data_IF_384289854785
#
_entry.id   IF_384289854785
#
_cell.length_a   1.000
_cell.length_b   1.000
_cell.length_c   1.000
_cell.angle_alpha   90.00
_cell.angle_beta   90.00
_cell.angle_gamma   90.00
#
_symmetry.space_group_name_H-M   'P 1'
#
loop_
_entity.id
_entity.type
_entity.pdbx_description
1 polymer ?
#
# COMPACT_ATOMS: atom_id res chain seq x y z
N UNK A 1 -31.37 2.79 -12.51
CA UNK A 1 -30.78 3.87 -12.16
C UNK A 1 -30.54 4.68 -13.19
N UNK A 2 -31.34 6.02 -13.80
CA UNK A 2 -30.71 7.35 -14.44
C UNK A 2 -29.42 8.02 -14.09
N UNK A 3 -28.70 7.37 -14.91
CA UNK A 3 -27.18 8.72 -14.62
C UNK A 3 -27.52 9.43 -14.40
N UNK A 4 -27.02 10.96 -13.60
CA UNK A 4 -27.29 11.87 -13.70
C UNK A 4 -25.55 12.71 -14.20
N UNK A 5 -25.75 13.67 -15.00
CA UNK A 5 -24.53 14.11 -15.11
C UNK A 5 -24.50 15.12 -14.16
N UNK A 6 -23.14 15.21 -13.26
CA UNK A 6 -22.61 16.56 -12.67
C UNK A 6 -21.42 17.18 -13.35
N UNK A 7 -21.05 17.96 -13.46
CA UNK A 7 -19.88 19.00 -13.46
C UNK A 7 -19.28 19.14 -12.36
N UNK A 8 -17.97 19.64 -12.43
CA UNK A 8 -16.73 19.79 -11.44
C UNK A 8 -17.07 21.05 -11.02
N UNK A 9 -17.91 21.96 -11.22
CA UNK A 9 -18.37 23.62 -11.09
C UNK A 9 -19.35 23.05 -9.69
N UNK A 10 -20.55 22.45 -10.48
CA UNK A 10 -21.82 22.04 -9.60
C UNK A 10 -21.48 21.38 -8.28
N UNK A 11 -20.26 20.28 -8.48
CA UNK A 11 -19.67 19.40 -7.44
C UNK A 11 -18.96 20.15 -6.25
N UNK A 12 -18.36 20.92 -6.83
CA UNK A 12 -17.69 22.13 -5.85
C UNK A 12 -18.51 23.19 -5.14
N UNK A 13 -19.33 23.86 -5.44
CA UNK A 13 -20.55 24.27 -4.64
C UNK A 13 -21.31 23.55 -3.73
N UNK A 14 -21.38 22.03 -4.57
CA UNK A 14 -22.11 20.91 -3.47
C UNK A 14 -21.29 20.80 -2.29
N UNK A 15 -19.83 20.89 -2.21
CA UNK A 15 -19.17 20.46 -1.24
C UNK A 15 -18.78 21.75 -0.28
N UNK A 16 -18.99 22.78 -0.97
CA UNK A 16 -19.05 24.27 -0.33
C UNK A 16 -20.13 24.39 0.45
N UNK A 17 -21.32 24.28 -0.45
CA UNK A 17 -22.68 23.95 0.85
C UNK A 17 -22.53 22.82 2.07
N UNK A 18 -22.04 21.97 1.76
CA UNK A 18 -21.87 21.04 2.70
C UNK A 18 -20.97 21.12 3.82
N UNK A 19 -20.18 22.00 3.45
CA UNK A 19 -19.06 22.53 4.47
C UNK A 19 -19.51 23.40 5.52
N UNK A 20 -20.55 24.38 4.56
CA UNK A 20 -21.45 25.30 5.33
C UNK A 20 -22.54 24.94 6.09
N UNK A 21 -23.07 23.66 6.08
CA UNK A 21 -23.43 23.19 6.78
C UNK A 21 -23.01 21.81 7.81
N UNK A 22 -21.69 21.80 8.14
CA UNK A 22 -21.34 20.78 8.86
C UNK A 22 -20.68 21.72 9.84
N UNK A 23 -20.44 23.45 9.45
CA UNK A 23 -19.72 24.54 10.17
C UNK A 23 -20.85 25.08 10.90
N UNK A 24 -22.51 24.86 10.27
CA UNK A 24 -23.77 25.71 11.36
C UNK A 24 -24.04 24.33 12.50
N UNK A 25 -23.60 23.23 12.62
CA UNK A 25 -23.92 22.74 14.05
C UNK A 25 -22.97 22.34 14.29
N UNK A 26 -23.13 22.64 15.86
CA UNK A 26 -22.36 23.03 17.11
C UNK A 26 -21.47 21.72 17.06
N UNK A 27 -21.90 20.16 17.03
CA UNK A 27 -21.50 19.34 17.08
C UNK A 27 -20.46 18.53 15.98
N UNK A 28 -20.69 19.20 14.96
CA UNK A 28 -19.84 19.19 13.60
C UNK A 28 -18.62 19.77 12.72
N UNK A 29 -18.80 21.24 13.83
CA UNK A 29 -18.00 22.55 13.25
C UNK A 29 -16.49 22.25 12.97
N UNK A 30 -15.93 21.20 13.35
CA UNK A 30 -14.47 20.75 13.24
C UNK A 30 -14.50 18.97 12.19
N UNK A 31 -15.60 18.53 12.03
CA UNK A 31 -16.14 17.54 11.04
C UNK A 31 -14.84 17.70 9.86
N UNK A 32 -14.02 16.51 9.64
CA UNK A 32 -13.47 16.56 8.09
C UNK A 32 -14.29 16.70 7.04
N UNK A 33 -14.25 17.27 5.98
CA UNK A 33 -14.83 16.62 4.63
C UNK A 33 -13.19 16.42 3.46
N UNK A 34 -13.62 15.54 3.22
CA UNK A 34 -12.80 14.50 1.97
C UNK A 34 -13.74 14.75 0.81
N UNK A 35 -12.94 15.10 0.08
CA UNK A 35 -13.29 14.74 -1.69
C UNK A 35 -12.54 14.37 -2.79
N UNK A 36 -12.86 14.78 -4.31
CA UNK A 36 -14.15 14.61 -4.26
C UNK A 36 -14.59 12.92 -4.84
N UNK A 37 -13.46 11.99 -4.44
CA UNK A 37 -13.39 10.88 -3.91
C UNK A 37 -13.56 10.51 -6.48
N UNK A 38 -12.38 11.27 -6.73
CA UNK A 38 -12.35 10.98 -7.93
C UNK A 38 -12.17 9.41 -8.28
N UNK A 39 -12.75 9.06 -9.75
CA UNK A 39 -11.94 7.65 -10.26
C UNK A 39 -10.67 7.41 -10.72
N UNK A 40 -10.43 6.52 -11.17
CA UNK A 40 -9.41 6.55 -11.91
C UNK A 40 -8.82 7.49 -12.86
N UNK A 41 -7.54 8.13 -13.45
CA UNK A 41 -7.60 9.68 -13.60
C UNK A 41 -7.10 9.01 -14.87
N UNK A 42 -8.02 8.75 -15.44
CA UNK A 42 -8.31 9.06 -16.87
C UNK A 42 -8.89 10.32 -17.81
N UNK A 43 -8.40 10.85 -18.51
CA UNK A 43 -9.57 12.46 -19.26
C UNK A 43 -10.03 13.09 -18.52
N UNK A 44 -11.47 12.11 -18.51
CA UNK A 44 -12.77 12.92 -17.72
C UNK A 44 -12.34 13.44 -16.18
N UNK A 45 -11.60 12.21 -15.50
CA UNK A 45 -11.50 12.20 -13.94
C UNK A 45 -10.60 13.32 -13.40
N UNK A 46 -9.49 13.32 -14.68
CA UNK A 46 -8.39 14.61 -14.35
C UNK A 46 -9.10 16.03 -14.37
N UNK A 47 -10.10 15.49 -15.59
CA UNK A 47 -10.98 17.51 -15.99
C UNK A 47 -11.68 17.67 -14.80
N UNK A 48 -12.65 16.89 -14.32
CA UNK A 48 -13.11 16.59 -13.16
C UNK A 48 -12.79 16.75 -12.29
N UNK A 49 -11.39 16.57 -11.59
CA UNK A 49 -10.56 16.97 -10.38
C UNK A 49 -9.80 18.24 -10.47
N UNK A 50 -9.51 18.90 -11.55
CA UNK A 50 -9.14 20.02 -12.27
C UNK A 50 -10.08 21.20 -11.80
N UNK A 51 -11.12 20.94 -12.69
CA UNK A 51 -11.95 21.73 -12.40
C UNK A 51 -12.69 21.89 -10.29
N UNK A 52 -12.53 20.47 -9.65
CA UNK A 52 -13.41 20.64 -8.50
C UNK A 52 -11.86 21.71 -7.35
N UNK A 53 -10.54 21.01 -8.05
CA UNK A 53 -9.70 21.69 -7.21
C UNK A 53 -9.40 22.95 -7.06
N UNK A 54 -10.12 23.77 -8.51
CA UNK A 54 -10.05 24.85 -8.73
C UNK A 54 -11.11 25.92 -8.15
N UNK A 55 -12.06 25.05 -7.31
CA UNK A 55 -13.40 26.07 -7.19
C UNK A 55 -13.55 25.45 -5.76
N UNK A 56 -12.83 24.74 -5.29
CA UNK A 56 -13.31 23.42 -3.38
C UNK A 56 -12.12 23.15 -3.06
N UNK A 57 -10.85 23.49 -3.79
CA UNK A 57 -9.65 22.80 -3.31
C UNK A 57 -9.27 23.00 -1.53
N UNK A 58 -9.67 24.52 -1.11
CA UNK A 58 -9.75 24.77 -0.20
C UNK A 58 -10.59 24.38 1.33
N UNK A 59 -11.93 23.85 0.35
CA UNK A 59 -12.91 23.20 1.35
C UNK A 59 -12.65 22.08 1.83
N UNK A 60 -12.31 21.02 1.10
CA UNK A 60 -12.37 20.03 1.42
C UNK A 60 -10.28 19.97 2.66
N UNK A 61 -10.31 19.05 3.08
CA UNK A 61 -9.14 18.80 4.02
C UNK A 61 -8.30 17.81 3.35
N UNK A 62 -8.69 16.74 2.74
CA UNK A 62 -7.91 15.83 1.81
C UNK A 62 -8.69 15.78 0.82
N UNK A 63 -7.96 15.47 -0.26
CA UNK A 63 -8.36 15.22 -2.30
C UNK A 63 -8.09 13.54 -2.20
N UNK A 64 -9.22 12.92 -2.07
CA UNK A 64 -9.69 12.08 -2.28
C UNK A 64 -9.71 11.59 -3.55
N UNK A 65 -9.04 9.99 -4.29
CA UNK A 65 -9.18 9.22 -5.55
C UNK A 65 -9.18 8.09 -5.48
N UNK A 66 -9.22 7.14 -6.48
CA UNK A 66 -9.33 5.74 -6.84
C UNK A 66 -8.41 5.02 -7.54
N UNK A 67 -7.62 3.76 -7.41
CA UNK A 67 -7.51 3.26 -8.17
C UNK A 67 -7.59 1.93 -8.12
N UNK A 68 -7.95 1.06 -9.36
CA UNK A 68 -8.24 -0.39 -9.05
C UNK A 68 -6.97 -1.10 -10.38
N UNK A 69 -6.49 -1.94 -9.85
CA UNK A 69 -5.35 -2.99 -11.07
C UNK A 69 -5.80 -2.87 -11.83
N UNK A 70 -6.73 -3.90 -11.95
CA UNK A 70 -7.25 -4.75 -13.28
C UNK A 70 -8.02 -4.52 -13.90
N UNK A 71 -7.79 -4.17 -15.04
CA UNK A 71 -8.48 -3.93 -16.05
C UNK A 71 -8.79 -5.69 -17.17
N UNK A 72 -9.27 -5.43 -18.14
CA UNK A 72 -9.70 -6.83 -19.06
C UNK A 72 -8.17 -7.21 -19.44
N UNK A 73 -6.97 -6.91 -19.35
CA UNK A 73 -5.85 -8.05 -19.64
C UNK A 73 -5.00 -8.48 -18.39
N UNK A 74 -5.82 -8.27 -17.49
CA UNK A 74 -4.97 -8.83 -15.89
C UNK A 74 -6.30 -10.13 -15.89
N UNK A 75 -5.71 -11.61 -16.03
CA UNK A 75 -6.90 -12.86 -16.45
C UNK A 75 -6.21 -14.15 -15.57
N UNK A 76 -5.13 -14.07 -14.67
CA UNK A 76 -4.21 -14.86 -14.41
C UNK A 76 -3.07 -13.84 -13.03
N UNK A 77 -2.91 -14.74 -12.15
CA UNK A 77 -2.03 -14.50 -10.85
C UNK A 77 -0.68 -14.26 -11.57
N UNK A 78 -0.20 -14.65 -12.21
CA UNK A 78 1.05 -14.05 -12.66
C UNK A 78 1.35 -12.50 -13.31
N UNK A 79 0.20 -11.86 -13.79
CA UNK A 79 -0.36 -10.94 -14.00
C UNK A 79 0.21 -9.88 -13.42
N UNK A 80 -0.37 -10.14 -11.77
CA UNK A 80 -0.05 -9.68 -10.78
C UNK A 80 1.96 -9.35 -10.49
N UNK A 81 2.70 -10.46 -10.91
CA UNK A 81 4.39 -10.09 -10.88
C UNK A 81 4.53 -9.09 -12.27
N UNK A 82 3.80 -8.53 -12.82
CA UNK A 82 4.00 -7.51 -13.87
C UNK A 82 4.08 -6.32 -13.15
N UNK A 83 5.60 -5.52 -13.53
CA UNK A 83 5.83 -4.11 -12.90
C UNK A 83 5.46 -3.16 -14.16
N UNK A 84 4.94 -3.43 -14.90
CA UNK A 84 4.05 -2.62 -15.90
C UNK A 84 2.84 -2.37 -15.41
N UNK A 85 2.36 -3.46 -14.89
CA UNK A 85 0.79 -3.40 -13.48
C UNK A 85 1.12 -2.64 -12.56
N UNK A 86 2.11 -2.93 -11.29
CA UNK A 86 2.55 -1.71 -10.36
C UNK A 86 2.52 -0.13 -10.37
N UNK A 87 3.83 0.09 -11.67
CA UNK A 87 3.94 1.27 -12.81
C UNK A 87 2.78 1.78 -12.66
N UNK A 88 1.82 1.81 -13.05
CA UNK A 88 0.55 2.25 -13.26
C UNK A 88 0.31 3.13 -11.98
N UNK A 89 0.39 2.46 -10.83
CA UNK A 89 0.18 3.78 -9.48
C UNK A 89 0.45 4.91 -9.55
N UNK A 90 2.09 4.68 -9.95
CA UNK A 90 3.28 5.64 -9.81
C UNK A 90 3.17 6.74 -10.96
N UNK A 91 2.13 6.45 -12.00
CA UNK A 91 1.58 7.44 -13.21
C UNK A 91 0.59 8.04 -12.96
N UNK A 92 -0.69 7.20 -12.05
CA UNK A 92 -1.39 7.89 -11.70
C UNK A 92 -1.07 8.80 -10.51
N UNK A 93 -0.58 8.64 -9.41
CA UNK A 93 -0.46 9.25 -8.40
C UNK A 93 0.00 10.97 -8.96
N UNK A 94 1.20 10.83 -10.07
CA UNK A 94 2.18 11.82 -10.39
C UNK A 94 0.82 12.54 -11.27
N UNK A 95 -0.17 12.32 -12.00
CA UNK A 95 -1.45 13.06 -12.64
C UNK A 95 -2.07 13.36 -11.28
N UNK A 96 -2.51 12.87 -10.70
CA UNK A 96 -3.53 13.45 -9.13
C UNK A 96 -2.48 14.55 -8.46
N UNK A 97 -1.31 14.44 -8.00
CA UNK A 97 -0.25 14.63 -7.14
C UNK A 97 0.12 16.91 -8.05
N UNK A 98 0.10 16.64 -9.52
CA UNK A 98 0.17 17.35 -10.17
C UNK A 98 -1.07 18.53 -10.43
N UNK A 99 -2.26 17.96 -10.35
CA UNK A 99 -3.00 18.90 -10.35
C UNK A 99 -3.45 19.28 -8.61
N UNK A 100 -3.39 18.70 -7.79
CA UNK A 100 -3.80 19.22 -6.37
C UNK A 100 -2.63 20.46 -6.07
N UNK A 101 -0.77 20.05 -6.83
CA UNK A 101 -0.49 20.70 -6.15
C UNK A 101 -0.16 22.51 -7.14
N UNK A 102 -1.02 22.14 -8.61
CA UNK A 102 -1.07 23.90 -9.35
C UNK A 102 -2.69 24.21 -8.54
N UNK A 103 -3.43 23.88 -7.76
CA UNK A 103 -4.43 24.33 -7.11
C UNK A 103 -4.32 24.43 -5.78
N UNK A 104 -3.62 23.75 -4.94
CA UNK A 104 -3.65 23.48 -3.31
C UNK A 104 -2.20 22.77 -2.83
N UNK A 105 -1.05 23.71 -2.99
CA UNK A 105 0.19 23.17 -3.03
C UNK A 105 -0.34 22.74 -1.38
N UNK A 106 0.23 21.15 -1.06
CA UNK A 106 0.79 20.68 0.19
C UNK A 106 -0.64 19.95 0.72
N UNK A 107 -1.56 20.35 0.06
CA UNK A 107 -2.89 20.05 0.39
C UNK A 107 -2.81 18.26 0.31
N UNK A 108 -3.25 17.86 1.42
CA UNK A 108 -3.32 15.94 1.75
C UNK A 108 -4.18 15.16 0.22
N UNK A 109 -3.25 13.64 0.41
CA UNK A 109 -4.17 13.60 -0.66
C UNK A 109 -4.28 12.02 -0.48
N UNK A 110 -5.50 11.42 -0.75
CA UNK A 110 -5.59 10.28 0.19
C UNK A 110 -6.16 9.20 -0.89
N UNK A 111 -5.63 7.78 -1.10
CA UNK A 111 -6.34 7.31 -2.04
C UNK A 111 -7.75 6.53 -1.20
N UNK A 112 -8.49 7.05 -1.63
CA UNK A 112 -9.91 7.04 -1.64
C UNK A 112 -10.66 5.49 -1.48
N UNK A 113 -9.87 4.69 -2.42
CA UNK A 113 -10.50 3.40 -2.65
C UNK A 113 -9.08 2.34 -3.73
N UNK A 114 -8.54 1.38 -2.88
CA UNK A 114 -7.46 0.83 -3.70
C UNK A 114 -7.89 -0.69 -3.33
N UNK A 115 -7.73 -1.49 -4.40
CA UNK A 115 -7.45 -2.73 -4.22
C UNK A 115 -7.59 -3.52 -6.10
N UNK A 116 -7.45 -4.70 -6.04
CA UNK A 116 -7.38 -5.60 -7.29
C UNK A 116 -8.00 -5.30 -7.88
N UNK A 117 -9.83 -5.10 -8.07
CA UNK A 117 -10.39 -4.88 -9.05
C UNK A 117 -11.31 -3.70 -8.62
N UNK A 118 -12.31 -3.06 -9.04
CA UNK A 118 -13.18 -1.91 -8.87
C UNK A 118 -14.47 -2.77 -8.66
N UNK A 119 -15.00 -4.07 -9.21
CA UNK A 119 -16.51 -4.67 -8.53
C UNK A 119 -16.08 -6.21 -8.60
N UNK A 120 -16.40 -6.53 -7.32
CA UNK A 120 -16.56 -7.83 -7.62
C UNK A 120 -15.75 -9.20 -7.32
N UNK A 121 -14.43 -8.47 -7.85
CA UNK A 121 -13.55 -9.27 -7.90
C UNK A 121 -13.20 -10.15 -9.00
N UNK A 122 -12.17 -10.99 -9.11
CA UNK A 122 -12.27 -12.80 -9.79
C UNK A 122 -11.53 -13.58 -8.95
N UNK A 123 -12.22 -14.49 -8.80
CA UNK A 123 -11.94 -15.71 -7.60
C UNK A 123 -11.05 -16.12 -8.35
N UNK A 124 -10.37 -16.70 -7.17
CA UNK A 124 -8.65 -17.21 -7.38
C UNK A 124 -8.10 -16.83 -7.99
N UNK A 125 -7.94 -15.09 -7.72
CA UNK A 125 -6.98 -14.20 -8.18
C UNK A 125 -7.23 -12.51 -7.20
N UNK A 126 -7.98 -12.32 -7.31
CA UNK A 126 -8.57 -11.03 -6.18
C UNK A 126 -7.96 -11.22 -4.84
N UNK A 127 -8.40 -12.68 -4.40
CA UNK A 127 -8.78 -13.22 -3.41
C UNK A 127 -7.43 -14.15 -2.72
N UNK A 128 -6.38 -14.24 -3.31
CA UNK A 128 -5.13 -14.85 -3.44
C UNK A 128 -3.65 -14.29 -2.44
N UNK A 129 -3.00 -15.44 -2.62
CA UNK A 129 -1.26 -14.81 -1.93
C UNK A 129 -0.86 -13.45 -3.10
N UNK A 130 -1.14 -13.62 -4.40
CA UNK A 130 -0.46 -13.08 -5.25
C UNK A 130 -1.15 -11.29 -5.39
N UNK A 131 -2.10 -11.10 -4.76
CA UNK A 131 -2.95 -9.63 -4.75
C UNK A 131 -1.80 -9.41 -3.69
N UNK A 132 -1.41 -9.55 -3.01
CA UNK A 132 -0.64 -9.28 -2.05
C UNK A 132 0.63 -8.17 -2.51
N UNK A 133 0.67 -8.79 -3.73
CA UNK A 133 2.17 -8.31 -4.81
C UNK A 133 2.04 -6.53 -4.56
N UNK A 134 0.42 -6.75 -5.38
CA UNK A 134 -0.32 -5.49 -5.68
C UNK A 134 -0.62 -4.21 -4.35
N UNK A 135 -1.03 -5.18 -3.35
CA UNK A 135 -1.34 -4.59 -1.96
C UNK A 135 -0.20 -3.45 -1.56
N UNK A 136 0.65 -4.92 -1.10
CA UNK A 136 2.03 -4.20 -0.58
C UNK A 136 3.03 -3.21 -1.25
N UNK A 137 3.09 -3.23 -2.77
CA UNK A 137 3.05 -2.52 -3.14
C UNK A 137 2.87 -1.18 -3.36
N UNK A 138 1.27 -1.60 -3.55
CA UNK A 138 0.59 0.06 -3.46
C UNK A 138 0.84 1.11 -2.07
N UNK A 139 1.00 0.19 -0.78
CA UNK A 139 1.35 1.16 -0.04
C UNK A 139 3.00 1.43 0.05
N UNK A 140 3.76 1.12 -0.05
CA UNK A 140 5.13 1.40 -0.44
C UNK A 140 5.21 2.50 -1.35
N UNK A 141 4.81 2.43 -2.88
CA UNK A 141 4.65 3.26 -3.80
C UNK A 141 4.04 4.47 -3.26
N UNK A 142 2.27 4.98 -2.38
CA UNK A 142 1.59 5.60 -1.83
C UNK A 142 2.73 6.52 -0.85
N UNK A 143 3.34 5.55 0.16
CA UNK A 143 4.18 6.30 1.24
C UNK A 143 4.84 7.32 0.39
N UNK A 144 6.07 6.27 -0.30
CA UNK A 144 7.01 7.70 -0.72
C UNK A 144 6.86 8.46 -1.44
N UNK A 145 5.74 8.46 -2.48
CA UNK A 145 4.62 9.71 -3.11
C UNK A 145 4.38 10.67 -2.30
N UNK A 146 3.95 10.44 -1.16
CA UNK A 146 3.54 11.54 -0.38
C UNK A 146 1.82 11.16 -0.54
N UNK A 147 1.14 10.10 -0.62
CA UNK A 147 0.10 9.78 -0.27
C UNK A 147 -0.32 9.81 1.60
N UNK A 148 -0.93 10.68 1.74
CA UNK A 148 -1.17 10.23 3.54
C UNK A 148 -1.96 9.05 3.97
N UNK A 149 -3.05 9.08 3.19
CA UNK A 149 -3.85 7.26 3.61
C UNK A 149 -4.12 6.68 2.34
N UNK A 150 -4.47 5.49 2.98
CA UNK A 150 -4.69 4.74 1.87
C UNK A 150 -5.79 3.88 2.32
N UNK A 151 -6.67 3.57 1.52
CA UNK A 151 -8.18 3.19 1.77
C UNK A 151 -8.15 1.80 1.24
N UNK A 152 -8.38 1.01 1.97
CA UNK A 152 -8.51 -0.62 1.22
C UNK A 152 -10.09 -0.94 0.67
N UNK A 153 -10.71 -1.23 -0.51
CA UNK A 153 -11.83 -1.65 -0.82
C UNK A 153 -11.37 -2.88 -0.92
N UNK A 154 -12.59 -4.01 0.00
CA UNK A 154 -12.75 -3.79 0.93
C UNK A 154 -11.93 -4.31 2.31
N UNK A 155 -13.04 -4.02 3.49
CA UNK A 155 -12.50 -5.01 4.75
C UNK A 155 -13.04 -6.43 4.60
N UNK A 156 -14.55 -6.04 4.44
CA UNK A 156 -15.85 -7.01 4.05
C UNK A 156 -16.81 -6.81 3.39
N UNK A 157 -17.14 -7.32 2.42
CA UNK A 157 -18.12 -6.90 0.93
C UNK A 157 -17.89 -8.65 0.47
N UNK A 158 -19.38 -8.31 -0.41
CA UNK A 158 -19.60 -9.70 -1.58
C UNK A 158 -18.12 -9.43 -2.64
N UNK A 159 -17.89 -10.53 -3.48
CA UNK A 159 -17.23 -10.97 -4.47
C UNK A 159 -15.77 -11.24 -3.68
N UNK A 160 -14.70 -11.02 -4.20
CA UNK A 160 -13.50 -11.32 -4.10
C UNK A 160 -12.31 -10.40 -3.64
N UNK A 161 -12.41 -9.28 -3.61
CA UNK A 161 -11.66 -8.09 -3.49
C UNK A 161 -11.32 -7.71 -1.70
N UNK A 162 -12.45 -8.16 -1.01
CA UNK A 162 -12.29 -8.16 0.60
C UNK A 162 -11.20 -8.78 1.73
N UNK A 163 -11.12 -7.99 2.72
CA UNK A 163 -9.87 -8.71 3.51
C UNK A 163 -10.03 -10.61 4.18
N UNK A 164 -11.49 -10.03 4.42
CA UNK A 164 -12.44 -10.96 5.02
C UNK A 164 -13.02 -11.88 4.40
N UNK A 165 -12.96 -12.89 4.09
CA UNK A 165 -14.12 -14.04 3.52
C UNK A 165 -15.52 -13.80 4.49
N UNK A 166 -16.91 -14.33 3.85
CA UNK A 166 -18.21 -14.52 4.37
C UNK A 166 -17.74 -15.13 5.44
N UNK A 167 -17.11 -16.13 5.51
CA UNK A 167 -17.03 -17.28 6.20
C UNK A 167 -16.19 -16.55 7.81
N UNK A 168 -15.98 -15.22 7.64
CA UNK A 168 -14.96 -14.21 8.55
C UNK A 168 -13.70 -15.01 8.49
N UNK A 169 -13.35 -15.81 7.76
CA UNK A 169 -11.69 -16.10 7.77
C UNK A 169 -10.84 -15.04 7.15
N UNK A 170 -9.44 -14.36 7.74
CA UNK A 170 -8.90 -13.71 7.20
C UNK A 170 -8.24 -14.10 5.67
N UNK A 171 -8.03 -13.17 4.46
CA UNK A 171 -7.37 -13.68 3.54
C UNK A 171 -6.15 -13.05 3.66
N UNK A 172 -5.00 -13.57 2.31
CA UNK A 172 -3.54 -13.07 2.61
C UNK A 172 -3.56 -11.72 2.93
N UNK A 173 -3.84 -11.12 2.14
CA UNK A 173 -4.07 -9.61 2.31
C UNK A 173 -4.28 -8.87 3.72
N UNK A 174 -5.20 -9.68 4.53
CA UNK A 174 -5.91 -9.22 5.73
C UNK A 174 -4.08 -9.67 6.53
N UNK A 175 -3.31 -10.70 6.33
CA UNK A 175 -2.18 -10.78 7.41
C UNK A 175 -1.40 -10.18 6.77
N UNK A 176 -1.34 -9.78 5.41
CA UNK A 176 -0.30 -8.70 4.98
C UNK A 176 -0.46 -7.28 5.54
N UNK A 177 -1.99 -7.45 5.70
CA UNK A 177 -2.07 -5.73 6.43
C UNK A 177 -2.09 -6.00 7.40
N UNK A 178 -1.81 -6.74 8.55
CA UNK A 178 -1.75 -6.81 10.01
C UNK A 178 -0.24 -6.63 10.61
N UNK A 179 0.80 -7.41 9.04
CA UNK A 179 1.82 -7.65 9.87
C UNK A 179 2.93 -5.82 9.53
N UNK A 180 2.13 -5.49 8.03
CA UNK A 180 1.95 -4.30 7.67
C UNK A 180 2.00 -3.08 9.23
N UNK A 181 0.78 -2.89 9.58
CA UNK A 181 0.34 -2.50 10.58
C UNK A 181 1.25 -2.66 11.95
N UNK A 182 1.68 -3.92 12.62
CA UNK A 182 2.30 -3.84 13.54
C UNK A 182 3.72 -3.53 13.76
N UNK A 183 4.57 -3.37 11.89
CA UNK A 183 5.57 -3.24 11.73
C UNK A 183 6.13 -2.11 11.45
N UNK A 184 5.22 -1.60 10.21
CA UNK A 184 5.57 0.00 9.46
C UNK A 184 4.81 1.06 10.60
N UNK A 185 5.85 1.55 10.80
CA UNK A 185 6.25 3.33 11.43
C UNK A 185 5.31 4.19 10.51
N UNK A 186 5.04 6.27 10.78
CA UNK A 186 4.37 6.23 9.86
C UNK A 186 5.45 7.47 8.72
N UNK A 187 6.71 7.23 9.71
CA UNK A 187 8.23 7.94 8.97
C UNK A 187 8.62 7.14 8.20
N UNK A 188 8.05 7.53 6.71
CA UNK A 188 8.88 7.15 5.59
C UNK A 188 10.73 7.14 5.40
N UNK A 189 11.06 6.23 5.02
CA UNK A 189 12.92 6.26 5.01
C UNK A 189 13.16 6.10 3.26
N UNK A 190 14.08 7.09 2.62
CA UNK A 190 14.18 6.49 1.15
C UNK A 190 15.33 5.59 1.31
N UNK A 191 15.47 4.19 0.60
CA UNK A 191 16.13 3.40 0.26
C UNK A 191 17.05 3.47 -1.02
N UNK A 192 18.29 3.10 -0.80
CA UNK A 192 19.17 3.37 -1.96
C UNK A 192 19.96 1.89 -2.26
N UNK A 193 19.95 1.58 -3.51
CA UNK A 193 20.25 -0.31 -3.42
C UNK A 193 21.40 0.25 -4.97
N UNK A 194 22.65 -0.50 -3.82
CA UNK A 194 23.77 -0.24 -4.91
C UNK A 194 23.85 -1.27 -6.19
N UNK A 195 24.40 -1.36 -7.49
CA UNK A 195 24.33 -2.03 -8.28
C UNK A 195 22.95 -2.37 -9.11
N UNK A 196 21.73 -1.44 -8.88
CA UNK A 196 20.56 -1.36 -9.25
C UNK A 196 20.56 -0.34 -10.53
N UNK A 197 21.31 0.67 -9.86
CA UNK A 197 21.14 1.98 -10.61
C UNK A 197 22.59 1.59 -12.35
N UNK A 198 21.86 0.53 -12.74
CA UNK A 198 22.21 0.86 -14.66
C UNK A 198 21.53 2.31 -15.05
N UNK A 199 22.40 3.16 -15.53
CA UNK A 199 21.76 4.32 -16.52
C UNK A 199 20.93 3.61 -17.25
N UNK A 200 19.58 4.52 -17.23
CA UNK A 200 18.58 4.12 -18.67
C UNK A 200 19.03 4.00 -19.54
N UNK A 201 19.44 3.09 -20.55
CA UNK A 201 19.94 3.34 -21.72
C UNK A 201 18.26 3.36 -22.64
N UNK A 202 18.95 4.25 -23.42
CA UNK A 202 17.72 5.03 -24.19
C UNK A 202 17.08 4.07 -24.98
N UNK A 203 15.93 3.74 -24.71
CA UNK A 203 14.52 2.98 -25.19
C UNK A 203 14.60 1.18 -24.45
N UNK A 204 15.33 1.29 -23.25
CA UNK A 204 15.36 0.00 -22.32
C UNK A 204 14.86 0.58 -20.71
N UNK A 205 13.55 0.53 -20.62
CA UNK A 205 13.31 0.41 -19.36
C UNK A 205 13.06 -0.60 -18.48
N UNK A 206 14.12 -0.20 -17.52
CA UNK A 206 14.71 -1.55 -16.81
C UNK A 206 13.47 -1.45 -15.15
N UNK A 207 13.06 -2.28 -16.05
CA UNK A 207 11.84 -2.16 -14.35
C UNK A 207 12.40 -3.13 -13.58
N UNK A 208 12.61 -2.87 -12.52
CA UNK A 208 13.19 -3.59 -10.70
C UNK A 208 11.51 -4.70 -10.55
N UNK A 209 12.32 -6.07 -10.71
CA UNK A 209 11.31 -6.77 -9.92
C UNK A 209 11.44 -7.40 -8.32
N UNK A 210 12.59 -6.48 -8.14
CA UNK A 210 12.73 -6.18 -6.19
C UNK A 210 12.34 -5.04 -6.28
N UNK A 211 11.38 -4.87 -5.07
CA UNK A 211 10.68 -3.54 -4.57
C UNK A 211 10.81 -3.59 -3.08
N UNK A 212 11.76 -2.05 -2.68
CA UNK A 212 12.39 -2.13 -1.35
C UNK A 212 11.78 -0.96 -0.50
N UNK A 213 11.34 -1.04 0.00
CA UNK A 213 10.62 0.22 1.21
C UNK A 213 11.08 0.43 2.40
N UNK A 214 11.14 1.37 3.15
CA UNK A 214 11.55 1.67 4.79
C UNK A 214 10.93 2.52 5.28
N UNK A 215 10.80 2.22 6.50
CA UNK A 215 10.38 3.17 7.55
C UNK A 215 10.68 2.82 9.07
N UNK A 216 10.80 3.97 9.45
CA UNK A 216 11.03 3.81 10.98
C UNK A 216 9.55 2.67 11.48
N UNK A 217 10.13 2.17 12.25
CA UNK A 217 9.31 0.75 13.16
C UNK A 217 8.17 1.56 13.98
N UNK A 218 7.05 0.70 14.00
CA UNK A 218 5.86 1.31 14.63
C UNK A 218 6.35 1.33 15.93
N UNK A 219 5.68 2.47 16.33
CA UNK A 219 6.24 2.89 17.76
C UNK A 219 5.06 2.15 18.87
N UNK A 220 4.05 1.31 17.99
CA UNK A 220 2.91 0.67 18.90
C UNK A 220 3.28 -0.42 19.41
N UNK A 221 4.49 -0.89 19.16
CA UNK A 221 5.11 -2.07 19.18
C UNK A 221 5.96 -2.64 20.04
N UNK A 222 6.03 -2.98 21.21
CA UNK A 222 6.76 -2.61 22.61
C UNK A 222 7.42 -3.92 22.75
N UNK A 223 7.92 -4.40 21.16
CA UNK A 223 8.80 -5.35 21.16
C UNK A 223 10.60 -4.89 20.31
N UNK A 224 10.46 -3.65 19.66
CA UNK A 224 11.49 -2.98 19.21
C UNK A 224 11.19 -1.38 19.74
N UNK A 225 12.74 -1.05 20.25
CA UNK A 225 12.41 0.52 21.16
C UNK A 225 12.49 1.43 20.10
N UNK A 226 12.41 2.41 20.69
CA UNK A 226 12.85 3.89 19.22
C UNK A 226 13.74 3.89 18.68
N UNK A 227 14.06 4.10 17.42
CA UNK A 227 15.22 4.37 16.80
C UNK A 227 15.48 3.22 15.82
N UNK A 228 14.34 2.36 15.71
CA UNK A 228 14.24 0.82 15.14
C UNK A 228 14.18 1.02 13.48
N UNK A 229 14.11 0.47 12.76
CA UNK A 229 14.27 0.71 11.21
C UNK A 229 13.45 -0.77 10.40
N UNK A 230 12.24 -0.80 9.57
CA UNK A 230 11.75 -1.93 8.99
C UNK A 230 11.85 -1.59 7.77
N UNK A 231 12.33 -2.17 6.86
CA UNK A 231 11.60 -2.90 5.85
C UNK A 231 10.95 -3.99 5.20
N UNK A 232 10.45 -3.67 4.42
CA UNK A 232 10.01 -4.76 3.47
C UNK A 232 10.27 -4.41 1.84
N UNK A 233 10.20 -6.15 1.87
CA UNK A 233 11.09 -6.20 0.33
C UNK A 233 9.82 -6.84 -0.30
N UNK A 234 9.51 -6.91 -1.54
CA UNK A 234 8.89 -7.80 -2.26
C UNK A 234 9.81 -8.01 -3.75
N UNK A 235 10.04 -9.27 -3.48
CA UNK A 235 10.61 -10.10 -4.69
C UNK A 235 9.46 -10.84 -5.90
N UNK A 236 9.61 -10.12 -6.84
CA UNK A 236 8.70 -10.51 -8.33
C UNK A 236 9.69 -11.32 -9.03
N UNK A 237 11.01 -11.87 -8.56
CA UNK A 237 11.92 -12.67 -9.71
C UNK A 237 11.69 -14.30 -9.42
N UNK A 238 10.97 -14.98 -10.31
CA UNK A 238 11.38 -16.32 -10.26
C UNK A 238 12.86 -17.05 -9.46
N UNK A 239 13.33 -16.11 -9.29
CA UNK A 239 15.08 -17.00 -8.34
C UNK A 239 15.07 -15.77 -7.17
N UNK A 240 15.92 -16.36 -6.58
CA UNK A 240 16.44 -16.01 -5.08
C UNK A 240 16.95 -14.84 -5.43
N UNK A 241 16.98 -13.83 -3.94
CA UNK A 241 17.74 -12.85 -3.81
C UNK A 241 18.72 -12.75 -2.80
N UNK A 242 19.59 -12.28 -2.94
CA UNK A 242 20.59 -11.79 -1.91
C UNK A 242 20.72 -10.56 -1.36
N UNK A 243 20.60 -9.96 -0.15
CA UNK A 243 20.43 -8.50 -0.12
C UNK A 243 21.16 -8.67 1.19
N UNK A 244 22.30 -7.86 0.73
CA UNK A 244 22.95 -7.73 1.94
C UNK A 244 22.93 -6.05 2.35
N UNK A 245 22.86 -5.46 3.39
CA UNK A 245 23.02 -4.56 4.44
C UNK A 245 24.15 -3.62 4.36
N UNK A 246 24.26 -2.41 4.30
CA UNK A 246 25.17 -1.83 4.29
C UNK A 246 25.58 -0.74 5.28
N UNK A 247 27.03 -0.15 5.28
CA UNK A 247 27.06 0.85 5.90
C UNK A 247 26.60 -0.05 7.82
N UNK A 248 26.49 1.55 8.73
CA UNK A 248 25.93 1.44 9.62
C UNK A 248 24.69 -0.05 10.18
N UNK A 249 24.32 -0.53 9.03
CA UNK A 249 23.00 -1.08 8.87
C UNK A 249 23.52 -2.95 9.30
N UNK A 250 24.72 -3.17 8.72
CA UNK A 250 25.49 -4.51 8.52
C UNK A 250 25.49 -5.02 9.75
N UNK A 251 25.82 -4.48 10.91
CA UNK A 251 25.77 -5.11 12.12
C UNK A 251 25.38 -5.33 13.12
N UNK A 252 24.14 -5.09 12.68
CA UNK A 252 22.77 -5.24 13.80
C UNK A 252 22.04 -6.52 13.53
N UNK A 253 21.29 -7.06 14.12
CA UNK A 253 20.51 -8.02 14.61
C UNK A 253 19.13 -8.08 13.42
N UNK A 254 18.87 -8.41 12.63
CA UNK A 254 17.31 -8.55 12.08
C UNK A 254 16.24 -9.67 12.50
N UNK A 255 15.15 -8.75 12.55
CA UNK A 255 14.13 -9.95 13.16
C UNK A 255 13.24 -10.31 11.58
N UNK A 256 13.31 -11.39 11.05
CA UNK A 256 12.39 -12.08 9.68
C UNK A 256 11.16 -12.03 9.93
N UNK A 257 10.39 -11.47 9.22
CA UNK A 257 9.06 -11.82 9.27
C UNK A 257 8.65 -12.07 7.36
N UNK A 258 9.02 -13.33 7.52
CA UNK A 258 9.01 -13.86 5.63
C UNK A 258 7.55 -14.32 5.56
N UNK A 259 6.89 -14.18 4.91
CA UNK A 259 5.07 -13.83 4.37
C UNK A 259 5.45 -15.26 2.66
N UNK A 260 4.71 -16.30 3.23
CA UNK A 260 4.94 -17.17 1.45
C UNK A 260 3.84 -17.74 1.71
N UNK A 261 3.24 -18.30 0.37
CA UNK A 261 1.83 -19.09 0.13
C UNK A 261 2.31 -20.17 1.12
N UNK A 262 1.27 -20.78 1.88
CA UNK A 262 0.50 -22.05 2.51
C UNK A 262 0.29 -23.34 1.72
N UNK A 263 -0.07 -24.27 1.60
CA UNK A 263 -0.17 -25.17 0.51
C UNK A 263 0.30 -25.58 -0.71
N UNK A 264 -0.20 -26.00 -1.47
CA UNK A 264 0.71 -26.55 -3.09
C UNK A 264 -0.03 -25.96 -4.00
N UNK A 265 -0.65 -24.70 -3.75
CA UNK A 265 -1.32 -23.65 -4.75
C UNK A 265 -0.57 -22.57 -5.31
N UNK A 266 0.59 -22.29 -4.22
CA UNK A 266 1.50 -21.39 -5.17
C UNK A 266 0.57 -20.17 -4.75
N UNK A 267 0.98 -19.33 -5.62
CA UNK A 267 0.46 -17.84 -5.69
C UNK A 267 -1.24 -17.73 -5.79
N UNK A 268 -1.87 -18.93 -5.88
CA UNK A 268 -2.95 -19.21 -5.91
C UNK A 268 -3.96 -19.21 -4.33
N UNK A 269 -2.61 -19.78 -3.45
CA UNK A 269 -3.01 -20.02 -2.24
C UNK A 269 -4.21 -19.09 -1.79
N UNK A 270 -5.09 -19.15 -0.77
CA UNK A 270 -5.86 -18.60 0.10
C UNK A 270 -5.07 -18.17 1.54
N UNK A 271 -4.25 -19.11 1.75
CA UNK A 271 -3.62 -19.00 3.27
C UNK A 271 -1.96 -18.55 2.78
N UNK A 272 -1.24 -18.10 3.96
CA UNK A 272 -0.07 -17.34 4.17
C UNK A 272 0.57 -18.33 5.36
N UNK A 273 1.75 -18.34 4.83
CA UNK A 273 2.89 -18.82 6.81
C UNK A 273 3.64 -17.51 6.46
N UNK A 274 3.63 -17.47 8.07
CA UNK A 274 4.77 -16.89 8.79
C UNK A 274 5.76 -17.52 8.95
N UNK A 275 7.05 -17.43 8.46
CA UNK A 275 8.45 -17.65 8.63
C UNK A 275 8.32 -19.20 8.81
N UNK A 276 7.63 -20.19 7.86
CA UNK A 276 7.01 -21.47 8.23
C UNK A 276 5.76 -21.90 9.02
N UNK A 277 5.25 -21.05 9.32
CA UNK A 277 4.18 -21.20 10.39
C UNK A 277 2.31 -20.73 9.93
N UNK A 278 1.77 -21.44 9.12
CA UNK A 278 0.70 -21.03 9.26
C UNK A 278 -0.21 -19.88 9.64
N UNK A 279 -0.87 -18.56 9.38
CA UNK A 279 -1.04 -18.11 10.04
C UNK A 279 -2.78 -17.87 9.77
N UNK A 280 -3.20 -18.40 11.19
CA UNK A 280 -4.77 -18.38 11.29
C UNK A 280 -5.03 -17.65 12.78
N UNK A 281 -6.13 -17.04 12.72
CA UNK A 281 -6.93 -17.43 13.72
C UNK A 281 -7.18 -18.05 14.86
N UNK A 282 -6.68 -17.63 16.25
CA UNK A 282 -6.55 -18.81 17.64
C UNK A 282 -7.66 -19.06 17.74
N UNK A 283 -8.88 -18.35 17.85
CA UNK A 283 -9.90 -18.15 18.47
C UNK A 283 -10.78 -17.03 17.34
N UNK A 284 -11.70 -16.65 17.95
CA UNK A 284 -12.79 -15.80 17.36
C UNK A 284 -12.14 -14.16 17.62
N UNK A 285 -11.64 -14.36 19.32
CA UNK A 285 -10.83 -12.92 19.67
C UNK A 285 -10.25 -12.60 19.42
N UNK A 286 -8.65 -13.51 19.61
CA UNK A 286 -7.63 -14.07 19.56
C UNK A 286 -6.51 -13.88 17.94
N UNK A 287 -5.65 -13.03 17.85
CA UNK A 287 -4.85 -13.04 16.87
C UNK A 287 -3.38 -14.05 17.14
N UNK A 288 -2.96 -14.38 16.29
CA UNK A 288 -1.65 -15.61 16.53
C UNK A 288 -0.70 -14.26 16.80
N UNK A 289 0.10 -15.16 17.53
CA UNK A 289 1.43 -14.30 17.63
C UNK A 289 2.04 -14.04 16.78
N UNK A 290 2.97 -12.94 16.12
CA UNK A 290 3.78 -12.90 14.67
C UNK A 290 5.20 -13.03 15.28
N UNK A 291 5.51 -14.42 15.11
CA UNK A 291 6.81 -14.32 15.80
C UNK A 291 7.89 -14.25 14.78
N UNK A 292 8.97 -13.48 15.35
CA UNK A 292 10.21 -13.19 14.09
C UNK A 292 10.79 -14.34 14.33
N UNK A 293 12.14 -14.65 12.77
CA UNK A 293 12.96 -15.25 13.17
C UNK A 293 14.50 -14.57 13.15
N UNK A 294 15.20 -15.22 13.86
CA UNK A 294 16.54 -13.64 14.26
C UNK A 294 17.51 -14.19 13.43
N UNK A 295 17.75 -12.74 12.82
CA UNK A 295 18.96 -13.14 11.93
C UNK A 295 20.23 -12.27 12.28
N UNK A 296 21.13 -13.29 12.53
CA UNK A 296 22.37 -12.62 13.00
C UNK A 296 23.29 -11.36 12.64
N UNK A 297 23.96 -10.66 13.24
CA UNK A 297 24.45 -9.58 12.51
C UNK A 297 25.12 -9.90 11.09
N UNK A 298 25.15 -9.09 10.10
CA UNK A 298 25.70 -9.26 9.22
C UNK A 298 25.34 -10.62 8.42
N UNK A 299 24.50 -10.97 8.12
CA UNK A 299 23.88 -12.28 7.68
C UNK A 299 23.23 -11.42 6.76
N UNK A 300 23.41 -12.11 5.13
CA UNK A 300 22.71 -11.52 4.16
C UNK A 300 21.84 -12.19 4.30
N UNK A 301 20.45 -11.30 3.93
CA UNK A 301 18.49 -11.14 3.99
C UNK A 301 18.64 -12.19 2.71
N UNK A 302 18.19 -13.20 2.65
CA UNK A 302 17.93 -14.17 1.60
C UNK A 302 16.33 -13.83 1.09
N UNK A 303 16.11 -13.53 0.02
CA UNK A 303 14.43 -13.50 -0.60
C UNK A 303 14.12 -14.88 -1.34
N UNK A 304 13.64 -15.22 -1.30
CA UNK A 304 12.81 -16.46 -1.65
C UNK A 304 12.09 -16.25 -3.14
N UNK A 305 12.07 -16.69 -4.19
CA UNK A 305 11.60 -16.47 -5.29
C UNK A 305 9.56 -15.59 -5.12
N UNK A 306 9.07 -15.06 -5.74
CA UNK A 306 7.52 -14.57 -5.50
C UNK A 306 6.99 -14.70 -4.36
N UNK A 307 8.15 -13.81 -3.24
CA UNK A 307 7.20 -13.49 -1.85
C UNK A 307 7.56 -12.11 -1.17
N UNK A 308 7.27 -11.56 -0.31
CA UNK A 308 6.88 -10.58 0.28
C UNK A 308 7.67 -10.90 1.69
N UNK A 309 8.72 -10.04 2.52
CA UNK A 309 9.17 -10.19 4.03
C UNK A 309 9.02 -8.70 4.39
N UNK A 310 8.90 -8.61 5.84
CA UNK A 310 8.84 -7.66 6.58
C UNK A 310 10.79 -7.67 7.20
N UNK A 311 11.51 -6.78 7.52
CA UNK A 311 12.99 -7.07 7.92
C UNK A 311 12.86 -6.10 9.11
N UNK A 312 12.97 -6.52 10.53
CA UNK A 312 13.24 -5.04 11.27
C UNK A 312 14.37 -5.23 11.72
N UNK A 313 15.48 -3.69 11.87
CA UNK A 313 16.88 -3.87 12.14
C UNK A 313 16.42 -3.21 13.35
N UNK A 314 16.92 -3.93 14.68
CA UNK A 314 17.03 -3.45 15.96
C UNK A 314 17.70 -2.67 16.27
N UNK A 315 17.97 -1.98 16.99
CA UNK A 315 18.45 -1.24 17.99
C UNK A 315 19.45 -0.04 17.36
N UNK A 316 19.26 0.32 15.63
CA UNK A 316 20.25 1.01 15.46
C UNK A 316 20.46 2.31 15.65
N UNK A 317 19.30 2.52 16.43
CA UNK A 317 19.24 3.76 16.93
C UNK A 317 18.89 5.47 15.79
N UNK A 318 18.27 4.98 14.96
CA UNK A 318 18.48 5.94 13.64
C UNK A 318 18.15 7.16 14.18
N UNK A 319 18.50 8.21 14.37
CA UNK A 319 18.01 9.82 14.76
C UNK A 319 16.76 9.89 14.34
N UNK A 320 16.29 10.17 12.56
CA UNK A 320 15.09 9.95 12.13
C UNK A 320 13.54 9.03 12.78
N UNK A 321 14.29 8.20 13.83
CA UNK A 321 13.34 7.18 14.04
C UNK A 321 12.97 7.08 15.63
N UNK A 322 13.89 8.09 16.72
CA UNK A 322 13.91 8.48 18.01
C UNK A 322 12.87 9.12 18.15
N UNK A 323 12.22 10.43 17.23
CA UNK A 323 11.08 11.53 17.51
C UNK A 323 10.00 10.96 17.64
#
# INVERSE_FOLDING_TARGET
MVGRAVNSTQLAQDHTKLRTLLQSVRYYHRAHLYGPNAGRPRKNAILLLDGFMKNAGSVVDAVTWQHYYMDGRVNKVEDFLKTRLLDTLTEQINKVTKVVNTHSPGKKVWLGGLGPAWAGGINNLSDTYAAGFLWVNALGMAAVQGIDVVLRHSFFDYGYTHLVDQNFNPLPDYWFSLVYKRLVGPRVLAVRVAGLQRKPQPGRVIRDKLQIYAHCTSYYNHNYVRGSITIYIINLHRSRKKIKLAGTLRNNIVHQYLLQPYGTDGLRAKYVQLNGEKLLMVDNETFPELKPKTLRAGRTIAMPPMTIGFYVIKNINAYACRR
#
